data_IF_485128343006
#
_entry.id   IF_485128343006
#
_cell.length_a   1.000
_cell.length_b   1.000
_cell.length_c   1.000
_cell.angle_alpha   90.00
_cell.angle_beta   90.00
_cell.angle_gamma   90.00
#
_symmetry.space_group_name_H-M   'P 1'
#
loop_
_entity.id
_entity.type
_entity.pdbx_description
1 polymer ?
#
# COMPACT_ATOMS: atom_id res chain seq x y z
N UNK A 1 18.83 13.74 -3.99
CA UNK A 1 18.80 14.05 -2.70
C UNK A 1 17.56 13.35 -2.40
N UNK A 2 17.67 11.75 -1.42
CA UNK A 2 17.32 10.76 -0.95
C UNK A 2 17.40 10.84 0.83
N UNK A 3 18.31 11.62 1.13
CA UNK A 3 18.52 11.58 2.48
C UNK A 3 17.72 12.12 3.65
N UNK A 4 16.57 13.21 2.81
CA UNK A 4 15.59 13.60 3.35
C UNK A 4 14.63 13.07 4.05
N UNK A 5 14.47 11.98 2.91
CA UNK A 5 12.81 11.21 2.71
C UNK A 5 12.86 10.25 4.15
N UNK A 6 11.98 10.05 5.01
CA UNK A 6 11.72 9.35 6.16
C UNK A 6 11.89 7.72 5.70
N UNK A 7 11.76 7.59 4.59
CA UNK A 7 11.49 5.75 4.42
C UNK A 7 12.92 5.68 3.42
N UNK A 8 14.04 6.52 3.54
CA UNK A 8 15.10 6.07 3.03
C UNK A 8 16.33 6.63 4.07
N UNK A 9 15.23 6.99 5.14
CA UNK A 9 16.56 6.62 6.59
C UNK A 9 16.98 5.28 7.07
N UNK A 10 17.76 4.98 7.56
CA UNK A 10 18.57 3.93 8.39
C UNK A 10 17.50 3.97 9.79
N UNK A 11 16.85 2.90 10.34
CA UNK A 11 16.58 3.12 11.72
C UNK A 11 17.59 2.59 12.83
N UNK A 12 17.79 3.39 13.64
CA UNK A 12 18.80 3.77 14.43
C UNK A 12 18.65 2.38 15.72
N UNK A 13 17.55 2.29 15.71
CA UNK A 13 17.41 0.71 16.41
C UNK A 13 18.01 -0.69 15.81
N UNK A 14 18.00 -0.70 14.69
CA UNK A 14 18.59 -2.28 13.74
C UNK A 14 20.04 -1.58 13.20
N UNK A 15 20.41 -0.65 13.69
CA UNK A 15 21.79 -1.15 12.88
C UNK A 15 22.98 -1.69 12.86
N UNK A 16 22.49 -2.47 13.89
CA UNK A 16 23.74 -3.85 13.97
C UNK A 16 22.80 -5.07 13.75
N UNK A 17 21.18 -5.05 12.74
CA UNK A 17 20.60 -6.05 12.51
C UNK A 17 21.13 -7.72 12.15
N UNK A 18 21.82 -7.40 11.37
CA UNK A 18 22.59 -8.51 10.58
C UNK A 18 23.35 -9.44 11.52
N UNK A 19 24.05 -8.72 12.79
CA UNK A 19 24.46 -9.65 13.78
C UNK A 19 23.89 -10.38 14.87
N UNK A 20 22.77 -10.32 15.15
CA UNK A 20 21.45 -10.42 16.48
C UNK A 20 21.26 -11.79 16.16
N UNK A 21 21.13 -12.03 16.91
CA UNK A 21 20.07 -13.53 16.84
C UNK A 21 18.88 -13.69 15.79
N UNK A 22 18.00 -14.54 15.91
CA UNK A 22 16.86 -14.66 15.06
C UNK A 22 16.01 -14.27 15.64
N UNK A 23 15.53 -14.06 17.05
CA UNK A 23 14.77 -14.27 17.85
C UNK A 23 14.68 -12.68 18.11
N UNK A 24 16.54 -11.80 18.09
CA UNK A 24 16.02 -10.76 18.86
C UNK A 24 15.81 -9.82 17.37
N UNK A 25 15.90 -10.27 16.08
CA UNK A 25 15.82 -9.61 14.55
C UNK A 25 14.22 -10.10 14.66
N UNK A 26 13.00 -10.70 15.18
CA UNK A 26 12.17 -10.63 14.84
C UNK A 26 11.40 -10.08 15.76
N UNK A 27 11.55 -9.87 17.04
CA UNK A 27 11.44 -8.96 17.90
C UNK A 27 11.41 -7.37 17.92
N UNK A 28 12.65 -6.73 17.60
CA UNK A 28 12.59 -6.23 16.47
C UNK A 28 11.95 -5.45 15.23
N UNK A 29 11.51 -6.26 14.69
CA UNK A 29 10.30 -6.18 13.78
C UNK A 29 9.02 -6.20 14.34
N UNK A 30 8.58 -7.25 15.18
CA UNK A 30 7.10 -6.86 15.51
C UNK A 30 7.16 -5.94 16.86
N UNK A 31 8.24 -4.71 17.13
CA UNK A 31 8.33 -3.47 17.91
C UNK A 31 7.85 -2.86 17.25
N UNK A 32 8.49 -2.53 15.64
CA UNK A 32 8.71 -1.77 14.85
C UNK A 32 7.21 -1.67 13.84
N UNK A 33 6.30 -2.56 13.98
CA UNK A 33 4.78 -3.63 13.17
C UNK A 33 3.63 -2.60 14.37
N UNK A 34 4.22 -2.39 15.85
CA UNK A 34 3.21 -2.05 16.94
C UNK A 34 3.15 -0.86 16.74
N UNK A 35 3.95 -0.23 15.96
CA UNK A 35 3.88 1.65 15.42
C UNK A 35 2.72 1.87 14.28
N UNK A 36 2.38 0.98 14.10
CA UNK A 36 1.87 1.49 12.56
C UNK A 36 0.32 1.80 12.66
N UNK A 37 -0.06 0.72 13.88
CA UNK A 37 -1.50 0.90 14.13
C UNK A 37 -1.59 2.63 14.77
N UNK A 38 -0.73 2.93 15.52
CA UNK A 38 -0.69 4.16 16.12
C UNK A 38 -0.47 5.26 15.33
N UNK A 39 0.30 4.85 14.07
CA UNK A 39 0.58 6.01 12.81
C UNK A 39 -1.01 6.27 12.09
N UNK A 40 -1.80 5.03 11.79
CA UNK A 40 -3.16 4.80 11.12
C UNK A 40 -3.40 5.68 12.03
N UNK A 41 -4.10 5.68 13.37
CA UNK A 41 -4.82 6.08 14.61
C UNK A 41 -4.34 7.50 14.41
N UNK A 42 -3.69 8.59 13.81
CA UNK A 42 -3.66 9.73 13.86
C UNK A 42 -4.09 10.50 12.48
N UNK A 43 -4.32 9.31 11.34
CA UNK A 43 -5.11 9.65 10.46
C UNK A 43 -6.28 9.74 9.78
N UNK A 44 -6.98 9.34 11.17
CA UNK A 44 -7.95 8.81 11.20
C UNK A 44 -9.27 10.03 10.38
N UNK A 45 -9.19 10.98 10.84
CA UNK A 45 -10.02 12.20 10.43
C UNK A 45 -9.65 11.94 8.80
N UNK A 46 -8.51 11.98 8.26
CA UNK A 46 -8.49 12.33 7.57
C UNK A 46 -9.11 10.83 5.48
N UNK A 47 -8.75 9.65 6.87
CA UNK A 47 -8.99 8.46 6.33
C UNK A 47 -10.96 8.47 6.25
N UNK A 48 -11.61 9.14 6.80
CA UNK A 48 -12.67 9.09 7.30
C UNK A 48 -13.25 10.19 5.88
N UNK A 49 -12.46 10.97 5.75
CA UNK A 49 -12.99 12.37 4.95
C UNK A 49 -12.95 11.41 3.63
N UNK A 50 -11.84 10.89 3.39
CA UNK A 50 -11.44 9.95 2.07
C UNK A 50 -12.76 9.12 2.16
N UNK A 51 -13.29 8.33 3.53
CA UNK A 51 -14.36 7.41 2.97
C UNK A 51 -15.60 8.20 2.54
N UNK A 52 -16.16 9.43 3.17
CA UNK A 52 -17.02 9.74 2.72
C UNK A 52 -17.05 10.64 1.29
N UNK A 53 -15.98 10.95 1.08
CA UNK A 53 -15.92 10.83 -0.79
C UNK A 53 -16.36 9.45 -1.85
N UNK A 54 -15.54 8.66 -1.05
CA UNK A 54 -16.10 7.31 -2.11
C UNK A 54 -17.40 6.94 -2.28
N UNK A 55 -17.88 7.15 -0.62
CA UNK A 55 -19.20 6.36 -0.66
C UNK A 55 -19.93 7.35 -1.06
N UNK A 56 -20.09 8.61 -1.70
CA UNK A 56 -20.85 9.68 -2.27
C UNK A 56 -20.90 9.23 -3.94
N UNK A 57 -19.39 9.20 -4.27
CA UNK A 57 -19.05 9.06 -5.76
C UNK A 57 -19.73 7.41 -6.42
N UNK A 58 -19.70 6.28 -5.35
CA UNK A 58 -20.09 4.95 -5.55
C UNK A 58 -21.74 4.89 -5.69
N UNK A 59 -22.58 5.46 -4.71
CA UNK A 59 -24.14 6.09 -4.47
C UNK A 59 -24.35 6.78 -5.87
N UNK A 60 -23.65 7.97 -6.36
CA UNK A 60 -23.85 8.07 -7.90
C UNK A 60 -23.70 7.36 -8.84
N UNK A 61 -23.30 6.10 -8.59
CA UNK A 61 -22.82 5.17 -10.18
C UNK A 61 -21.29 5.07 -10.04
N UNK A 62 -20.63 5.90 -9.73
CA UNK A 62 -18.64 6.01 -9.94
C UNK A 62 -18.42 4.72 -9.74
N UNK A 63 -17.14 4.90 -9.34
CA UNK A 63 -16.17 3.56 -9.06
C UNK A 63 -14.67 4.18 -8.49
N UNK A 64 -14.14 2.92 -7.44
CA UNK A 64 -13.07 3.66 -7.18
C UNK A 64 -11.45 3.07 -7.53
N UNK A 65 -10.66 3.63 -7.80
CA UNK A 65 -9.73 3.17 -8.81
C UNK A 65 -8.31 3.23 -7.47
N UNK A 66 -7.55 2.61 -7.06
CA UNK A 66 -6.64 2.19 -6.44
C UNK A 66 -5.35 2.26 -7.72
N UNK A 67 -4.39 3.29 -7.40
CA UNK A 67 -3.01 3.33 -8.69
C UNK A 67 -1.77 3.56 -8.11
N UNK A 68 -0.63 2.39 -8.47
CA UNK A 68 0.76 2.42 -7.82
C UNK A 68 1.09 1.20 -8.49
N UNK A 69 2.61 1.44 -8.24
CA UNK A 69 3.41 0.55 -8.94
C UNK A 69 4.14 -0.71 -7.27
N UNK A 70 4.81 -1.71 -7.90
CA UNK A 70 5.40 -2.14 -6.53
C UNK A 70 4.41 -2.69 -5.76
N UNK A 71 5.00 -2.98 -4.61
CA UNK A 71 4.25 -3.00 -3.43
C UNK A 71 2.63 -2.70 -3.32
N UNK A 72 2.56 -1.50 -3.09
CA UNK A 72 1.71 -0.92 -3.38
C UNK A 72 0.54 -1.17 -4.37
N UNK A 73 1.22 -0.86 -5.18
CA UNK A 73 0.00 -1.29 -6.41
C UNK A 73 -0.61 -2.84 -6.44
N UNK A 74 0.01 -3.63 -6.03
CA UNK A 74 -0.28 -4.63 -5.53
C UNK A 74 -1.17 -5.30 -4.41
N UNK A 75 -0.86 -4.27 -3.08
CA UNK A 75 -2.06 -4.29 -2.37
C UNK A 75 -3.29 -3.59 -2.72
N UNK A 76 -3.02 -2.35 -3.61
CA UNK A 76 -4.43 -2.33 -4.07
C UNK A 76 -5.17 -3.35 -5.07
N UNK A 77 -4.15 -4.07 -5.75
CA UNK A 77 -4.93 -5.29 -6.18
C UNK A 77 -5.57 -6.27 -4.89
N UNK A 78 -5.09 -6.17 -4.08
CA UNK A 78 -5.21 -7.22 -3.24
C UNK A 78 -6.75 -6.80 -2.70
N UNK A 79 -7.04 -5.69 -2.18
CA UNK A 79 -8.19 -5.00 -1.67
C UNK A 79 -9.28 -5.10 -2.61
N UNK A 80 -8.83 -4.87 -3.84
CA UNK A 80 -9.89 -4.56 -5.05
C UNK A 80 -10.33 -6.06 -4.90
N UNK A 81 -9.69 -7.50 -4.90
CA UNK A 81 -9.90 -8.61 -5.59
C UNK A 81 -11.02 -9.48 -4.45
N UNK A 82 -11.01 -8.78 -3.50
CA UNK A 82 -11.51 -8.89 -2.27
C UNK A 82 -13.10 -8.05 -2.46
N UNK A 83 -13.48 -7.51 -2.71
CA UNK A 83 -14.32 -6.35 -2.33
C UNK A 83 -15.45 -7.09 -3.11
N UNK A 84 -15.87 -8.06 -4.41
CA UNK A 84 -16.81 -8.65 -5.25
C UNK A 84 -17.67 -9.62 -4.31
N UNK A 85 -16.25 -10.28 -3.75
CA UNK A 85 -16.90 -12.02 -2.82
C UNK A 85 -17.02 -11.25 -1.50
N UNK A 86 -17.05 -10.23 -0.73
CA UNK A 86 -16.87 -10.25 0.47
C UNK A 86 -18.30 -9.37 0.46
N UNK A 87 -18.33 -8.64 -0.54
CA UNK A 87 -19.91 -7.28 -0.59
C UNK A 87 -20.74 -7.51 -1.54
N UNK A 88 -20.41 -8.91 -2.66
CA UNK A 88 -21.41 -8.72 -3.93
C UNK A 88 -21.55 -7.87 -4.60
N UNK A 89 -20.72 -6.90 -4.67
CA UNK A 89 -20.34 -6.00 -5.65
C UNK A 89 -20.06 -6.08 -7.31
N UNK A 90 -20.09 -5.47 -8.18
CA UNK A 90 -19.30 -6.11 -9.49
C UNK A 90 -18.19 -5.63 -9.63
N UNK A 91 -16.90 -6.51 -10.11
CA UNK A 91 -15.70 -6.16 -10.32
C UNK A 91 -15.45 -4.87 -11.00
N UNK A 92 -16.08 -4.28 -11.57
CA UNK A 92 -16.14 -2.98 -11.87
C UNK A 92 -16.17 -1.91 -10.70
N UNK A 93 -16.85 -2.14 -9.92
CA UNK A 93 -17.04 -1.02 -8.78
C UNK A 93 -15.64 -0.45 -7.97
N UNK A 94 -14.65 -1.62 -7.83
CA UNK A 94 -13.01 -1.14 -6.98
C UNK A 94 -12.16 -1.90 -7.90
N UNK A 95 -11.42 -1.22 -8.28
CA UNK A 95 -10.31 -1.64 -9.35
C UNK A 95 -8.81 -1.11 -9.20
N UNK A 96 -8.08 -1.87 -9.11
CA UNK A 96 -6.49 -1.35 -9.71
C UNK A 96 -5.55 -1.29 -10.32
N UNK A 97 -5.47 -0.45 -10.54
CA UNK A 97 -4.18 -0.04 -11.70
C UNK A 97 -3.08 -0.58 -11.50
N UNK A 98 -2.09 -1.41 -12.02
CA UNK A 98 -1.06 -1.78 -11.44
C UNK A 98 0.01 -1.45 -12.70
N UNK A 99 1.13 -0.50 -12.43
CA UNK A 99 2.06 -0.21 -13.28
C UNK A 99 3.00 -1.50 -13.30
N UNK A 100 3.26 -1.89 -14.87
CA UNK A 100 4.01 -3.35 -15.32
C UNK A 100 2.75 -4.03 -15.41
N UNK A 101 1.64 -3.82 -15.25
CA UNK A 101 0.73 -4.83 -15.57
C UNK A 101 0.10 -5.89 -14.71
N UNK A 102 -0.61 -6.76 -15.25
CA UNK A 102 -0.96 -8.38 -14.82
C UNK A 102 0.60 -9.08 -14.17
N UNK A 103 1.83 -8.54 -15.02
CA UNK A 103 3.00 -9.64 -14.99
C UNK A 103 3.46 -8.78 -13.73
N UNK A 104 3.37 -7.89 -13.28
CA UNK A 104 4.02 -7.08 -12.51
C UNK A 104 3.36 -7.72 -10.79
N UNK A 105 2.00 -8.30 -11.02
CA UNK A 105 1.60 -9.25 -9.58
C UNK A 105 2.31 -9.99 -9.12
N UNK A 106 2.99 -10.92 -9.48
CA UNK A 106 3.81 -12.00 -9.37
C UNK A 106 5.11 -11.62 -10.05
N UNK A 107 6.13 -10.83 -10.41
CA UNK A 107 7.38 -10.44 -10.85
C UNK A 107 7.75 -9.21 -10.70
N UNK A 108 8.83 -8.74 -9.50
CA UNK A 108 9.10 -6.92 -9.71
C UNK A 108 9.22 -6.84 -11.07
N UNK A 109 8.85 -5.44 -11.64
CA UNK A 109 9.32 -4.50 -13.07
C UNK A 109 9.82 -3.16 -12.65
N UNK A 110 10.55 -3.04 -11.77
CA UNK A 110 11.43 -1.49 -11.55
C UNK A 110 11.39 -0.68 -12.74
N UNK A 111 11.35 -0.56 -13.47
CA UNK A 111 11.38 0.41 -14.45
C UNK A 111 9.60 0.80 -14.68
N UNK A 112 8.84 -0.03 -14.33
CA UNK A 112 7.63 0.84 -14.30
C UNK A 112 7.37 1.78 -13.29
N UNK A 113 8.23 2.32 -12.40
CA UNK A 113 7.74 3.12 -11.87
C UNK A 113 8.26 4.60 -12.36
N UNK A 114 9.57 4.55 -13.06
CA UNK A 114 9.76 5.50 -13.95
C UNK A 114 9.30 6.27 -14.94
N UNK A 115 7.93 5.05 -15.56
CA UNK A 115 7.49 5.65 -16.75
C UNK A 115 5.90 6.12 -16.51
N UNK A 116 5.95 7.65 -16.97
CA UNK A 116 5.00 8.08 -16.78
C UNK A 116 3.57 7.80 -17.69
N UNK A 117 3.84 6.93 -18.65
CA UNK A 117 2.83 6.35 -19.64
C UNK A 117 2.48 4.89 -18.64
N UNK A 118 3.27 4.26 -17.76
CA UNK A 118 2.81 2.80 -17.43
C UNK A 118 1.74 3.12 -16.21
N UNK A 119 1.28 4.27 -15.65
CA UNK A 119 0.20 4.46 -14.52
C UNK A 119 0.77 4.45 -13.28
N UNK A 120 1.92 5.51 -12.79
CA UNK A 120 2.48 5.53 -12.36
C UNK A 120 3.05 7.20 -12.46
#
# INVERSE_FOLDING_TARGET
MTGELITEQANPRTRDIDERSTLEILRLMNEEDKLVAEAVGRELERIAAAVEVIVECLRRGGRLFYVGTGTSGRLGVLDAVECPPTFGVAPEKIQAILAGGYEACYRAVEAAEDDPMAGA
#
